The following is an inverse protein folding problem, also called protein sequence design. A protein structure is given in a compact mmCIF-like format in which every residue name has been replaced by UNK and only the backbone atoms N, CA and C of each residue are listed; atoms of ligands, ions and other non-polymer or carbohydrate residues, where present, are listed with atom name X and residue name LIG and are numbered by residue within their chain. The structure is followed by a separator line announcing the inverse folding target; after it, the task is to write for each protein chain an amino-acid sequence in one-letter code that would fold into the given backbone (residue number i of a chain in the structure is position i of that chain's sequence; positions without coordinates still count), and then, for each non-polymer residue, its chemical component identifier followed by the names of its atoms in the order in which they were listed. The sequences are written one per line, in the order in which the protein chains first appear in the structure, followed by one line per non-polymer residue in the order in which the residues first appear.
data_IF_307872664619
#
_entry.id   IF_307872664619
#
_cell.length_a   1.000
_cell.length_b   1.000
_cell.length_c   1.000
_cell.angle_alpha   90.00
_cell.angle_beta   90.00
_cell.angle_gamma   90.00
#
_symmetry.space_group_name_H-M   'P 1'
#
loop_
_entity.id
_entity.type
_entity.pdbx_description
1 polymer ?
#
# COMPACT_ATOMS: atom_id res chain seq x y z
N UNK A 1 -5.22 12.04 -17.91
CA UNK A 1 -5.13 12.87 -16.50
C UNK A 1 -6.52 13.65 -16.17
N UNK A 2 -6.64 13.89 -15.52
CA UNK A 2 -7.53 15.06 -14.43
C UNK A 2 -7.41 15.75 -13.70
N UNK A 3 -7.69 16.92 -14.13
CA UNK A 3 -7.26 18.32 -13.14
C UNK A 3 -8.98 19.01 -12.90
N UNK A 4 -9.31 19.57 -11.74
CA UNK A 4 -10.92 20.13 -10.84
C UNK A 4 -11.83 19.76 -12.37
N UNK A 5 -12.01 18.45 -11.83
CA UNK A 5 -12.84 17.83 -12.45
C UNK A 5 -13.16 17.58 -13.98
N UNK A 6 -12.03 18.01 -14.67
CA UNK A 6 -11.87 17.74 -16.32
C UNK A 6 -10.52 17.38 -16.71
N UNK A 7 -11.07 16.44 -18.13
CA UNK A 7 -9.69 16.09 -18.88
C UNK A 7 -8.77 17.24 -19.11
N UNK A 8 -7.55 16.98 -18.70
CA UNK A 8 -6.39 18.27 -19.50
C UNK A 8 -5.41 17.21 -20.09
N UNK A 9 -5.33 15.95 -20.31
CA UNK A 9 -5.13 14.83 -21.11
C UNK A 9 -5.20 13.57 -21.07
N UNK A 10 -5.99 12.98 -22.25
CA UNK A 10 -5.89 11.46 -22.97
C UNK A 10 -6.08 10.85 -23.88
N UNK A 11 -4.20 11.06 -24.11
CA UNK A 11 -3.14 10.43 -25.02
C UNK A 11 -2.55 9.27 -24.40
N UNK A 12 -1.62 9.11 -25.68
CA UNK A 12 -0.47 7.51 -25.67
C UNK A 12 0.83 8.30 -24.53
N UNK A 13 1.43 8.04 -23.92
CA UNK A 13 2.32 8.00 -22.96
C UNK A 13 3.60 9.12 -23.85
N UNK A 14 3.85 8.63 -25.14
CA UNK A 14 5.04 9.33 -25.56
C UNK A 14 4.59 10.70 -26.61
N UNK A 15 3.10 11.03 -26.74
CA UNK A 15 2.89 12.13 -27.14
C UNK A 15 2.37 13.13 -26.10
N UNK A 16 2.65 12.73 -24.81
CA UNK A 16 2.33 13.92 -23.89
C UNK A 16 3.50 15.17 -23.87
N UNK A 17 4.36 14.84 -23.50
CA UNK A 17 5.63 16.25 -23.70
C UNK A 17 4.97 16.98 -25.18
N UNK A 18 5.02 16.18 -26.56
CA UNK A 18 4.69 17.22 -27.45
C UNK A 18 3.55 18.09 -27.49
N UNK A 19 2.30 17.42 -26.65
CA UNK A 19 1.02 17.80 -26.36
C UNK A 19 1.15 19.33 -25.00
N UNK A 20 2.01 19.03 -24.47
CA UNK A 20 2.68 19.96 -23.40
C UNK A 20 3.44 21.21 -23.95
N UNK A 21 4.30 21.21 -25.14
CA UNK A 21 5.13 21.80 -25.62
C UNK A 21 4.34 22.74 -26.79
N UNK A 22 2.96 22.11 -27.43
CA UNK A 22 2.28 22.92 -28.45
C UNK A 22 1.65 24.09 -27.23
N UNK A 23 1.61 23.96 -25.77
CA UNK A 23 0.52 24.53 -25.05
C UNK A 23 1.78 25.58 -24.07
N UNK A 24 2.86 25.67 -24.61
CA UNK A 24 4.43 26.66 -24.05
C UNK A 24 4.14 26.08 -22.50
N UNK A 25 4.20 24.71 -22.22
CA UNK A 25 4.66 23.90 -21.08
C UNK A 25 5.62 23.00 -21.46
N UNK A 26 6.94 23.74 -21.51
CA UNK A 26 8.35 22.48 -21.88
C UNK A 26 8.42 21.56 -20.39
N UNK A 27 8.79 20.73 -20.49
CA UNK A 27 9.33 20.10 -19.43
C UNK A 27 10.56 20.23 -18.83
N UNK A 28 11.36 20.50 -18.38
CA UNK A 28 12.84 20.83 -18.05
C UNK A 28 13.25 19.44 -17.70
N UNK A 29 14.64 19.50 -18.39
CA UNK A 29 15.73 18.18 -19.13
C UNK A 29 16.01 17.14 -18.01
N UNK A 30 15.93 17.58 -16.45
CA UNK A 30 16.13 16.48 -15.58
C UNK A 30 14.92 16.55 -14.61
N UNK A 31 13.70 16.57 -15.24
CA UNK A 31 12.45 16.27 -14.62
C UNK A 31 11.67 15.23 -15.27
N UNK A 32 10.95 14.45 -14.52
CA UNK A 32 10.38 13.36 -14.64
C UNK A 32 8.47 13.71 -15.13
N UNK A 33 8.48 13.64 -16.99
CA UNK A 33 7.21 13.97 -17.16
C UNK A 33 6.07 13.76 -16.81
N UNK A 34 6.29 12.56 -15.94
CA UNK A 34 4.76 12.09 -15.31
C UNK A 34 4.88 13.47 -13.83
N UNK A 35 5.61 13.46 -12.82
CA UNK A 35 5.25 14.38 -12.11
C UNK A 35 5.30 15.80 -12.84
N UNK A 36 5.98 16.17 -13.90
CA UNK A 36 5.16 17.80 -14.66
C UNK A 36 4.36 18.04 -14.93
N UNK A 37 3.35 16.81 -15.74
CA UNK A 37 2.21 16.77 -15.64
C UNK A 37 1.11 16.80 -14.88
N UNK A 38 1.95 16.30 -13.33
CA UNK A 38 1.08 16.02 -11.90
C UNK A 38 0.96 17.70 -11.49
N UNK A 39 1.91 18.36 -11.57
CA UNK A 39 2.55 19.39 -10.88
C UNK A 39 1.53 20.59 -11.49
N UNK A 40 1.53 20.17 -12.85
CA UNK A 40 0.57 21.54 -13.83
C UNK A 40 -0.89 20.88 -13.50
N UNK A 41 -1.35 20.05 -13.57
CA UNK A 41 -2.37 19.40 -12.90
C UNK A 41 -2.92 19.84 -11.40
N UNK A 42 -2.01 20.37 -10.47
CA UNK A 42 -2.13 21.16 -9.20
C UNK A 42 -2.41 22.22 -9.51
N UNK A 43 -1.54 22.73 -10.11
CA UNK A 43 -1.64 24.32 -10.74
C UNK A 43 -0.22 25.16 -10.02
N UNK A 44 0.44 24.32 -9.97
CA UNK A 44 1.83 24.59 -9.47
C UNK A 44 2.61 25.78 -10.90
N UNK A 45 2.31 25.12 -12.48
CA UNK A 45 2.27 25.81 -13.15
C UNK A 45 1.21 27.32 -13.38
N UNK A 46 0.30 27.82 -12.86
CA UNK A 46 -0.63 28.25 -13.23
C UNK A 46 -2.19 27.68 -13.47
N UNK A 47 -2.90 28.43 -13.67
CA UNK A 47 -4.26 28.12 -14.59
C UNK A 47 -4.26 27.87 -15.74
N UNK A 48 -3.84 26.70 -16.50
CA UNK A 48 -3.37 26.35 -17.63
C UNK A 48 -4.41 25.08 -17.93
N UNK A 49 -5.18 24.72 -16.67
CA UNK A 49 -5.97 23.22 -16.57
C UNK A 49 -7.21 23.84 -17.52
N UNK A 50 -7.52 24.62 -17.64
CA UNK A 50 -8.89 25.29 -18.62
C UNK A 50 -8.32 25.14 -20.10
N UNK A 51 -7.25 26.11 -20.51
CA UNK A 51 -6.99 25.53 -21.48
C UNK A 51 -6.73 24.41 -22.49
N UNK A 52 -5.38 23.74 -21.20
CA UNK A 52 -5.56 22.12 -21.84
C UNK A 52 -6.99 21.24 -22.02
N UNK A 53 -8.09 21.28 -20.80
CA UNK A 53 -9.65 20.71 -21.33
C UNK A 53 -10.01 21.14 -22.49
N UNK A 54 -9.84 22.04 -22.88
CA UNK A 54 -10.70 22.12 -24.45
C UNK A 54 -10.31 21.48 -25.29
N UNK A 55 -8.87 21.25 -25.20
CA UNK A 55 -7.94 20.26 -26.63
C UNK A 55 -7.99 18.60 -25.87
N UNK A 56 -8.31 17.82 -25.10
CA UNK A 56 -9.00 16.72 -24.07
C UNK A 56 -9.86 16.48 -24.64
N UNK A 57 -10.32 15.89 -26.05
CA UNK A 57 -11.60 14.66 -26.48
C UNK A 57 -11.65 13.90 -25.45
N UNK A 58 -12.68 13.61 -24.89
CA UNK A 58 -12.75 12.15 -24.32
C UNK A 58 -13.28 11.19 -24.96
N UNK A 59 -12.70 9.98 -25.99
CA UNK A 59 -13.53 9.38 -26.90
C UNK A 59 -14.71 9.08 -26.02
N UNK A 60 -15.48 9.06 -27.17
CA UNK A 60 -16.89 8.06 -26.41
C UNK A 60 -16.57 7.01 -26.17
N UNK A 61 -17.77 5.99 -24.95
CA UNK A 61 -17.06 4.88 -24.63
C UNK A 61 -17.68 3.98 -25.77
N UNK A 62 -16.22 3.45 -26.66
CA UNK A 62 -16.32 2.11 -27.79
C UNK A 62 -17.42 0.76 -27.06
N UNK A 63 -18.66 0.75 -27.24
CA UNK A 63 -19.42 -0.07 -26.75
C UNK A 63 -18.93 -1.52 -26.75
N UNK A 64 -17.92 -1.74 -27.60
CA UNK A 64 -17.04 -2.79 -28.64
C UNK A 64 -15.81 -3.09 -28.12
N UNK A 65 -15.42 -2.25 -27.44
CA UNK A 65 -13.67 -2.01 -26.44
C UNK A 65 -13.91 -3.18 -25.74
N UNK A 66 -13.09 -4.45 -26.42
CA UNK A 66 -12.07 -5.25 -25.33
C UNK A 66 -11.75 -4.69 -24.18
N UNK A 67 -11.56 -4.94 -23.26
CA UNK A 67 -10.86 -4.44 -22.11
C UNK A 67 -9.02 -5.09 -22.35
N UNK A 68 -8.42 -4.20 -23.08
CA UNK A 68 -7.17 -4.80 -23.31
C UNK A 68 -6.29 -4.10 -22.57
N UNK A 69 -5.95 -5.10 -21.71
CA UNK A 69 -4.68 -4.47 -20.28
C UNK A 69 -5.51 -3.97 -18.99
N UNK A 70 -4.92 -4.32 -18.24
CA UNK A 70 -4.72 -4.60 -17.19
C UNK A 70 -5.43 -3.23 -15.93
N UNK A 71 -6.16 -2.25 -17.25
CA UNK A 71 -6.95 -1.32 -16.19
C UNK A 71 -8.62 -1.61 -16.36
N UNK A 72 -9.30 -1.27 -15.21
CA UNK A 72 -10.73 -0.94 -14.90
C UNK A 72 -10.98 -0.02 -16.44
N UNK A 73 -12.74 -0.32 -16.25
CA UNK A 73 -13.26 0.85 -16.92
C UNK A 73 -13.34 1.81 -16.62
N UNK A 74 -12.77 2.38 -15.41
CA UNK A 74 -12.65 3.62 -15.14
C UNK A 74 -11.28 4.27 -14.67
N UNK A 75 -10.07 3.50 -15.46
CA UNK A 75 -8.93 3.60 -15.69
C UNK A 75 -7.96 3.19 -14.30
N UNK A 76 -8.66 2.53 -13.11
CA UNK A 76 -8.00 1.67 -12.15
C UNK A 76 -7.45 0.44 -12.50
N UNK A 77 -6.43 0.38 -11.75
CA UNK A 77 -5.10 -1.10 -12.07
C UNK A 77 -6.14 -2.28 -11.39
N UNK A 78 -6.33 -3.16 -12.22
CA UNK A 78 -7.23 -4.27 -11.55
C UNK A 78 -6.88 -4.90 -10.11
N UNK A 79 -7.45 -5.02 -9.32
CA UNK A 79 -7.01 -6.05 -8.15
C UNK A 79 -5.67 -6.83 -8.58
N UNK A 80 -6.11 -7.51 -9.54
CA UNK A 80 -4.53 -8.52 -9.36
C UNK A 80 -3.66 -8.39 -9.85
N UNK A 81 -3.21 -6.55 -10.23
CA UNK A 81 -1.99 -6.38 -10.32
C UNK A 81 -1.35 -6.32 -8.99
N UNK A 82 -1.83 -5.98 -7.62
CA UNK A 82 -0.94 -5.83 -6.48
C UNK A 82 -0.77 -7.27 -6.04
N UNK A 83 -1.43 -8.42 -6.44
CA UNK A 83 -1.70 -10.20 -5.88
C UNK A 83 -0.27 -10.44 -6.85
N UNK A 84 -0.44 -10.50 -7.85
CA UNK A 84 0.58 -11.26 -8.50
C UNK A 84 2.39 -11.00 -8.18
N UNK A 85 3.14 -9.36 -7.97
CA UNK A 85 4.04 -9.41 -7.25
C UNK A 85 4.51 -9.47 -5.99
N UNK A 86 3.16 -9.89 -5.09
CA UNK A 86 3.10 -10.19 -3.79
C UNK A 86 3.06 -11.61 -3.61
N UNK A 87 2.56 -12.88 -4.62
CA UNK A 87 2.18 -13.96 -4.76
C UNK A 87 4.03 -14.58 -4.97
N UNK A 88 4.59 -13.98 -6.18
CA UNK A 88 6.04 -14.25 -6.94
C UNK A 88 6.94 -13.99 -5.53
N UNK A 89 6.88 -12.62 -4.76
CA UNK A 89 7.52 -12.29 -3.70
C UNK A 89 7.99 -13.33 -2.57
N UNK A 90 6.86 -13.89 -2.29
CA UNK A 90 6.84 -15.25 -1.26
C UNK A 90 7.12 -16.65 -2.03
N UNK A 91 6.88 -16.89 -3.55
CA UNK A 91 7.47 -17.77 -4.24
C UNK A 91 8.50 -18.43 -3.89
N UNK A 92 9.56 -16.95 -4.10
CA UNK A 92 10.98 -16.76 -4.11
C UNK A 92 11.54 -17.26 -2.90
N UNK A 93 10.94 -16.36 -2.01
CA UNK A 93 11.48 -16.55 -0.71
C UNK A 93 10.99 -17.96 0.15
N UNK A 94 10.16 -18.25 -0.02
CA UNK A 94 9.37 -19.47 0.40
C UNK A 94 9.84 -21.13 0.40
N UNK A 95 10.25 -21.36 -1.01
CA UNK A 95 10.70 -21.87 -1.60
C UNK A 95 11.97 -22.35 -1.04
N UNK A 96 12.63 -21.56 -0.88
CA UNK A 96 14.24 -21.67 -1.04
C UNK A 96 14.87 -21.44 0.64
N UNK A 97 13.69 -21.46 1.33
CA UNK A 97 13.82 -21.26 2.74
C UNK A 97 13.25 -23.04 3.45
N UNK A 98 12.82 -23.44 2.85
CA UNK A 98 12.74 -25.08 3.39
C UNK A 98 11.49 -25.20 3.84
N UNK A 99 10.37 -24.23 3.55
CA UNK A 99 8.96 -24.03 4.57
C UNK A 99 7.62 -24.83 4.24
N UNK A 100 7.04 -25.59 5.11
CA UNK A 100 6.51 -26.16 4.90
C UNK A 100 4.96 -26.23 4.00
N UNK A 101 4.50 -26.69 2.99
CA UNK A 101 4.25 -26.92 1.89
C UNK A 101 3.07 -27.09 2.05
N UNK A 102 2.37 -26.52 2.93
CA UNK A 102 0.96 -26.19 3.49
C UNK A 102 0.17 -25.10 2.59
N UNK A 103 -1.41 -25.41 1.94
CA UNK A 103 -1.42 -24.53 1.06
C UNK A 103 -2.09 -23.19 2.36
N UNK A 104 -2.89 -23.47 3.29
CA UNK A 104 -3.19 -22.95 4.21
C UNK A 104 -2.32 -21.89 4.56
N UNK A 105 -1.30 -22.28 5.26
CA UNK A 105 0.31 -21.47 5.47
C UNK A 105 0.39 -20.68 4.19
N UNK A 106 0.52 -20.88 3.19
CA UNK A 106 1.08 -20.09 2.07
C UNK A 106 -0.92 -18.94 1.57
N UNK A 107 -1.69 -19.49 1.67
CA UNK A 107 -2.73 -18.40 1.60
C UNK A 107 -2.70 -17.26 2.72
N UNK A 108 -2.65 -17.99 3.92
CA UNK A 108 -2.57 -16.92 4.98
C UNK A 108 -1.61 -15.84 5.07
N UNK A 109 -0.10 -16.44 4.35
CA UNK A 109 0.86 -15.64 4.09
C UNK A 109 0.55 -14.79 3.10
N UNK A 110 -0.21 -14.98 2.19
CA UNK A 110 -0.57 -14.40 0.92
C UNK A 110 -1.44 -13.21 1.57
N UNK A 111 -2.73 -13.57 2.77
CA UNK A 111 -3.78 -12.77 2.62
C UNK A 111 -3.02 -11.34 3.66
N UNK A 112 -2.20 -11.92 4.52
CA UNK A 112 -1.78 -10.90 5.36
C UNK A 112 -0.73 -10.11 4.55
N UNK A 113 -0.11 -10.22 3.82
CA UNK A 113 1.09 -9.45 3.07
C UNK A 113 0.02 -8.67 2.20
N UNK A 114 -1.16 -9.26 1.38
CA UNK A 114 -2.34 -7.95 0.76
C UNK A 114 -2.65 -7.48 1.62
N UNK A 115 -3.30 -7.75 2.78
CA UNK A 115 -3.86 -6.99 4.18
C UNK A 115 -2.75 -5.54 4.07
N UNK A 116 -1.28 -5.68 4.49
CA UNK A 116 -0.14 -5.02 4.61
C UNK A 116 -0.22 -3.78 3.75
N UNK A 117 -0.52 -4.43 2.51
CA UNK A 117 -0.04 -3.24 1.36
C UNK A 117 -1.49 -2.69 0.89
N UNK A 118 -3.03 -3.07 1.32
CA UNK A 118 -4.43 -2.42 1.03
C UNK A 118 -4.30 -1.31 2.22
N UNK A 119 -3.75 -1.77 3.38
CA UNK A 119 -3.45 -0.79 4.71
C UNK A 119 -2.70 0.09 4.52
N UNK A 120 -1.47 -0.13 4.07
CA UNK A 120 -0.73 0.90 3.38
C UNK A 120 -1.15 2.20 2.21
N UNK A 121 -1.80 1.33 1.43
CA UNK A 121 -2.70 2.29 0.56
C UNK A 121 -3.87 3.08 1.21
N UNK A 122 -4.50 2.75 1.73
CA UNK A 122 -5.32 3.95 2.77
C UNK A 122 -4.45 4.52 3.46
N UNK A 123 -3.29 4.80 4.32
CA UNK A 123 -2.55 5.39 5.01
C UNK A 123 -2.12 6.89 4.00
N UNK A 124 -1.55 6.36 2.69
CA UNK A 124 -1.28 7.20 1.73
C UNK A 124 -2.44 7.86 1.27
N UNK A 125 -3.72 7.46 1.10
CA UNK A 125 -4.70 8.26 0.62
C UNK A 125 -5.04 9.60 1.31
N UNK A 126 -4.62 9.04 3.12
CA UNK A 126 -5.13 9.99 3.95
C UNK A 126 -3.67 10.93 4.10
N UNK A 127 -2.84 10.83 3.71
CA UNK A 127 -1.23 11.77 3.67
C UNK A 127 -1.46 12.48 1.83
N UNK A 128 -1.82 12.08 1.17
CA UNK A 128 -1.81 12.62 -0.24
C UNK A 128 -3.33 13.64 -0.37
N UNK A 129 -4.72 12.64 0.44
CA UNK A 129 -5.76 13.88 1.18
C UNK A 129 -5.37 15.37 2.18
N UNK A 130 -4.36 15.49 2.94
CA UNK A 130 -3.87 16.20 3.35
C UNK A 130 -2.92 17.26 3.49
N UNK A 131 -2.19 16.53 2.25
CA UNK A 131 -1.24 17.35 1.94
C UNK A 131 -1.29 17.92 0.47
N UNK A 132 -0.48 18.63 -0.27
CA UNK A 132 -0.46 19.02 -1.53
C UNK A 132 1.04 18.15 -2.05
N UNK A 133 0.43 18.07 -3.37
CA UNK A 133 1.06 16.57 -4.03
C UNK A 133 2.84 16.72 -3.77
N UNK A 134 3.25 17.66 -4.26
CA UNK A 134 4.98 17.59 -3.95
C UNK A 134 5.35 17.39 -2.13
N UNK A 135 4.41 17.98 -1.13
CA UNK A 135 4.78 17.66 -0.03
C UNK A 135 4.33 16.50 0.57
N UNK A 136 3.27 15.71 -0.10
CA UNK A 136 2.69 14.59 0.55
C UNK A 136 4.08 13.57 0.05
N UNK A 137 4.33 13.36 -1.17
CA UNK A 137 5.84 12.53 -1.26
C UNK A 137 6.38 12.51 -0.25
N UNK A 138 7.03 14.13 0.19
CA UNK A 138 7.98 14.20 1.22
C UNK A 138 7.55 13.48 2.79
N UNK A 139 6.33 13.44 3.29
CA UNK A 139 5.58 13.67 4.32
C UNK A 139 5.43 11.43 4.43
N UNK A 140 4.88 11.09 3.46
CA UNK A 140 4.62 9.68 3.33
C UNK A 140 5.62 8.39 4.16
N UNK A 141 6.71 9.12 4.15
CA UNK A 141 7.91 8.33 4.19
C UNK A 141 8.46 8.48 6.05
N UNK A 142 8.36 9.40 6.99
CA UNK A 142 8.02 9.66 8.57
C UNK A 142 6.90 9.39 8.79
N UNK A 143 5.47 9.35 8.01
CA UNK A 143 4.53 8.78 8.50
C UNK A 143 4.62 7.23 8.57
N UNK A 144 4.67 6.88 7.56
CA UNK A 144 5.08 5.13 7.72
C UNK A 144 6.00 4.58 8.99
N UNK A 145 7.13 5.55 8.87
CA UNK A 145 8.20 5.00 9.60
C UNK A 145 8.10 4.53 10.97
N UNK A 146 6.91 5.10 12.00
CA UNK A 146 6.85 4.46 13.26
C UNK A 146 6.07 3.25 13.21
N UNK A 147 5.30 3.02 12.03
CA UNK A 147 4.44 1.23 12.15
C UNK A 147 5.79 0.25 11.72
N UNK A 148 6.57 0.51 11.16
CA UNK A 148 7.72 -0.50 10.90
C UNK A 148 8.46 -0.51 12.24
N UNK A 149 8.72 0.18 12.81
CA UNK A 149 9.67 0.70 14.29
C UNK A 149 8.55 -0.16 15.23
N UNK A 150 7.57 0.25 15.41
CA UNK A 150 6.55 -0.47 16.37
C UNK A 150 5.81 -1.72 15.73
N UNK A 151 6.49 -2.79 15.12
CA UNK A 151 5.95 -3.65 14.27
C UNK A 151 5.95 -5.13 14.63
N UNK A 152 6.62 -4.85 15.94
CA UNK A 152 6.81 -6.32 17.21
C UNK A 152 8.25 -6.91 16.58
N UNK A 153 8.98 -6.81 15.56
CA UNK A 153 10.03 -7.32 14.98
C UNK A 153 11.46 -6.96 16.30
N UNK A 154 11.46 -6.20 16.15
CA UNK A 154 12.73 -5.18 17.16
C UNK A 154 12.36 -5.86 18.37
N UNK A 155 11.16 -5.21 18.98
CA UNK A 155 10.62 -5.95 20.66
C UNK A 155 9.27 -5.84 20.41
N UNK A 156 8.66 -6.69 21.34
CA UNK A 156 7.99 -7.41 21.22
C UNK A 156 6.76 -6.20 22.34
N UNK A 157 5.46 -6.14 21.87
CA UNK A 157 4.81 -5.11 22.39
C UNK A 157 4.26 -5.83 24.01
N UNK A 158 4.89 -7.01 24.43
CA UNK A 158 4.35 -7.43 25.76
C UNK A 158 5.83 -6.47 26.82
N UNK A 159 6.88 -6.91 26.53
CA UNK A 159 7.94 -6.09 27.13
C UNK A 159 8.11 -4.47 26.70
N UNK A 160 7.40 -4.23 26.10
CA UNK A 160 7.44 -2.45 25.82
C UNK A 160 6.33 -1.83 27.74
N UNK A 161 7.27 -0.98 27.93
CA UNK A 161 6.76 0.07 28.97
C UNK A 161 5.29 0.38 29.13
N UNK A 162 4.13 0.41 29.72
CA UNK A 162 3.08 0.80 29.28
C UNK A 162 2.59 2.30 28.83
N UNK A 163 3.55 2.70 28.73
CA UNK A 163 3.89 4.35 28.21
C UNK A 163 3.70 4.44 27.15
N UNK A 164 4.53 3.49 26.51
CA UNK A 164 4.85 3.44 25.42
C UNK A 164 4.22 2.37 24.54
N UNK A 165 3.73 1.48 24.91
CA UNK A 165 2.54 0.16 24.39
C UNK A 165 1.49 0.24 23.31
N UNK A 166 1.02 1.38 23.68
CA UNK A 166 -0.10 1.82 23.22
C UNK A 166 0.17 2.54 21.29
N UNK A 167 1.70 2.82 21.25
CA UNK A 167 1.94 2.77 20.27
C UNK A 167 2.40 1.41 19.36
N UNK A 168 2.71 0.41 19.68
CA UNK A 168 2.63 -0.73 19.01
C UNK A 168 1.32 -1.19 19.07
N UNK A 169 0.36 -1.05 19.84
CA UNK A 169 -0.97 -1.70 19.89
C UNK A 169 -1.51 -0.75 18.88
N UNK A 170 -1.04 0.66 18.07
CA UNK A 170 -2.14 1.24 17.41
C UNK A 170 -1.36 1.01 16.22
N UNK A 171 -0.29 -0.01 16.11
CA UNK A 171 0.88 -0.09 14.95
C UNK A 171 -0.14 -1.07 13.94
N UNK A 172 -1.13 -0.98 12.66
CA UNK A 172 -1.27 -2.18 11.92
C UNK A 172 -0.07 -3.28 11.58
N UNK A 173 0.83 -2.97 11.86
CA UNK A 173 2.17 -3.35 11.18
C UNK A 173 2.50 -4.19 12.33
N UNK A 174 1.92 -4.22 13.70
CA UNK A 174 1.93 -5.46 14.56
C UNK A 174 1.27 -6.30 14.51
N UNK A 175 -0.27 -5.80 13.96
CA UNK A 175 -1.06 -7.19 14.03
C UNK A 175 -1.12 -8.11 12.95
N UNK A 176 -0.41 -7.58 11.62
CA UNK A 176 0.42 -8.16 10.84
C UNK A 176 1.63 -8.88 10.69
N UNK A 177 2.65 -8.36 11.34
CA UNK A 177 4.01 -9.28 11.76
C UNK A 177 3.39 -10.61 12.43
N UNK A 178 2.37 -10.09 13.68
CA UNK A 178 1.87 -11.56 14.21
C UNK A 178 0.73 -12.16 13.68
N UNK A 179 0.91 -12.13 12.90
CA UNK A 179 -0.40 -12.83 11.76
C UNK A 179 0.58 -13.61 10.87
N UNK A 180 1.61 -13.36 10.38
CA UNK A 180 2.76 -13.68 9.19
C UNK A 180 3.61 -14.85 10.24
N UNK A 181 3.41 -14.28 11.22
CA UNK A 181 4.50 -15.34 12.39
C UNK A 181 3.46 -16.41 12.49
N UNK A 182 1.81 -16.49 12.82
CA UNK A 182 1.65 -18.13 13.06
C UNK A 182 0.99 -18.42 11.78
N UNK A 183 1.06 -17.84 11.14
CA UNK A 183 1.10 -18.34 9.42
C UNK A 183 2.05 -19.59 9.32
N UNK A 184 3.34 -19.24 9.71
CA UNK A 184 4.63 -19.72 9.63
C UNK A 184 4.88 -20.75 10.50
N UNK A 185 4.80 -20.24 11.78
CA UNK A 185 5.31 -21.12 13.08
C UNK A 185 4.43 -21.78 13.81
N UNK A 186 2.95 -21.32 13.94
CA UNK A 186 1.85 -21.28 14.41
C UNK A 186 0.98 -23.00 13.90
N UNK A 187 -0.15 -23.28 14.79
CA UNK A 187 -0.90 -24.51 14.82
C UNK A 187 0.16 -25.69 14.25
N UNK A 188 0.44 -25.95 15.38
CA UNK A 188 1.08 -27.65 15.68
C UNK A 188 2.28 -28.00 14.51
N UNK A 189 3.25 -26.86 13.78
CA UNK A 189 4.33 -27.24 12.89
C UNK A 189 5.39 -27.98 13.96
N UNK A 190 5.88 -28.93 13.29
CA UNK A 190 6.93 -29.80 13.64
C UNK A 190 8.46 -28.88 14.21
N UNK A 191 8.90 -29.64 15.18
CA UNK A 191 10.29 -28.93 15.46
C UNK A 191 11.56 -28.62 14.20
N UNK A 192 11.76 -27.74 14.13
CA UNK A 192 12.74 -27.15 13.38
C UNK A 192 14.01 -27.90 13.50
N UNK A 193 14.64 -28.23 12.04
CA UNK A 193 16.18 -28.77 12.01
C UNK A 193 17.12 -27.92 13.00
N UNK A 194 17.93 -28.31 13.82
CA UNK A 194 18.93 -27.56 14.25
C UNK A 194 20.49 -28.30 14.22
N UNK A 195 21.51 -27.50 13.70
CA UNK A 195 22.62 -28.33 14.03
C UNK A 195 23.56 -28.05 15.14
N UNK A 196 23.12 -26.82 15.89
CA UNK A 196 23.73 -26.64 17.21
C UNK A 196 23.50 -27.32 18.33
N UNK A 197 24.17 -27.61 19.38
CA UNK A 197 24.04 -28.39 20.35
C UNK A 197 23.18 -27.81 21.94
N UNK A 198 23.40 -26.49 21.25
CA UNK A 198 21.86 -25.94 22.29
C UNK A 198 21.01 -25.36 21.00
N UNK A 199 19.88 -25.46 21.23
CA UNK A 199 19.01 -24.60 19.95
C UNK A 199 17.46 -24.14 20.82
N UNK A 200 17.85 -22.89 21.37
CA UNK A 200 16.51 -22.27 21.90
C UNK A 200 14.85 -22.36 20.89
N UNK A 201 15.23 -22.35 19.89
CA UNK A 201 14.38 -22.10 18.92
C UNK A 201 14.08 -23.75 17.70
N UNK A 202 14.28 -24.62 18.93
CA UNK A 202 13.53 -26.00 17.95
C UNK A 202 12.02 -26.09 17.80
N UNK A 203 11.79 -25.55 19.36
CA UNK A 203 10.00 -26.21 19.51
C UNK A 203 9.50 -24.19 19.05
N UNK A 204 8.36 -24.32 17.90
CA UNK A 204 8.41 -23.35 17.31
C UNK A 204 7.10 -22.83 18.46
N UNK A 205 6.59 -23.21 19.22
CA UNK A 205 5.30 -22.96 20.54
C UNK A 205 5.95 -22.05 21.64
N UNK A 206 7.37 -22.57 21.94
CA UNK A 206 8.07 -22.11 22.71
C UNK A 206 8.81 -20.37 22.08
N UNK A 207 9.24 -20.53 21.14
CA UNK A 207 9.51 -19.30 20.20
C UNK A 207 8.32 -18.54 19.85
N UNK A 208 7.10 -18.85 20.19
CA UNK A 208 5.84 -18.11 19.46
C UNK A 208 5.55 -17.43 21.08
N UNK A 209 6.20 -17.88 21.90
CA UNK A 209 6.06 -17.54 23.30
C UNK A 209 6.38 -16.39 24.12
N UNK A 210 7.57 -16.67 23.46
CA UNK A 210 9.24 -15.78 23.37
C UNK A 210 8.57 -14.46 23.01
N UNK A 211 7.96 -14.52 21.47
CA UNK A 211 7.82 -13.53 20.65
C UNK A 211 6.17 -12.88 21.11
N UNK A 212 5.63 -13.26 22.05
CA UNK A 212 4.30 -12.92 22.50
C UNK A 212 3.25 -13.34 21.55
N UNK A 213 3.55 -14.11 20.66
CA UNK A 213 2.35 -14.31 19.38
C UNK A 213 1.27 -15.58 19.90
N UNK A 214 1.84 -16.04 20.57
CA UNK A 214 1.12 -17.78 20.92
C UNK A 214 -0.25 -17.48 21.42
N UNK A 215 -0.16 -16.69 21.92
CA UNK A 215 -2.23 -16.46 22.74
C UNK A 215 -2.69 -15.70 21.65
N UNK A 216 -2.61 -15.43 20.82
CA UNK A 216 -2.85 -14.72 19.62
C UNK A 216 -3.80 -15.90 18.27
N UNK A 217 -4.94 -15.45 17.31
CA UNK A 217 -5.49 -16.16 16.78
C UNK A 217 -5.62 -15.31 15.58
N UNK A 218 -5.06 -16.05 14.15
CA UNK A 218 -5.34 -15.66 13.09
C UNK A 218 -6.41 -14.82 12.35
N UNK A 219 -7.49 -15.51 12.48
CA UNK A 219 -8.60 -14.81 12.44
C UNK A 219 -9.15 -13.62 13.06
N UNK A 220 -8.46 -13.22 14.15
CA UNK A 220 -9.11 -12.44 15.27
C UNK A 220 -7.88 -11.39 14.68
N UNK A 221 -6.82 -11.38 14.28
CA UNK A 221 -5.62 -10.54 13.29
C UNK A 221 -6.47 -9.96 11.92
N UNK A 222 -6.77 -10.96 11.11
CA UNK A 222 -7.13 -10.53 10.00
C UNK A 222 -8.75 -9.54 9.75
N UNK A 223 -9.23 -9.70 10.96
CA UNK A 223 -10.42 -8.52 11.45
C UNK A 223 -10.23 -7.55 11.75
N UNK A 224 -8.97 -7.52 12.52
CA UNK A 224 -8.45 -6.17 13.24
C UNK A 224 -7.83 -6.13 12.11
N UNK A 225 -7.33 -6.30 10.94
CA UNK A 225 -7.04 -5.34 9.99
C UNK A 225 -7.53 -4.80 8.99
N UNK A 226 -8.65 -5.55 8.73
CA UNK A 226 -9.70 -5.38 8.16
C UNK A 226 -10.56 -3.73 8.85
N UNK A 227 -10.56 -3.80 10.02
CA UNK A 227 -11.19 -2.69 10.39
C UNK A 227 -9.99 -1.57 10.51
N UNK A 228 -8.82 -1.82 10.64
CA UNK A 228 -7.83 -0.85 10.81
C UNK A 228 -8.13 -0.20 9.13
N UNK A 229 -8.28 -1.01 8.04
CA UNK A 229 -8.77 -0.39 6.51
C UNK A 229 -9.62 0.18 6.46
N UNK A 230 -10.89 -0.15 6.87
CA UNK A 230 -12.19 0.25 6.69
C UNK A 230 -11.73 1.92 7.31
N UNK A 231 -11.80 1.89 8.53
CA UNK A 231 -11.52 2.92 9.20
C UNK A 231 -10.08 4.27 8.32
N UNK A 232 -8.96 3.75 8.07
CA UNK A 232 -8.60 4.35 7.15
C UNK A 232 -9.27 4.98 5.71
N UNK A 233 -9.89 4.18 5.37
CA UNK A 233 -10.48 4.39 4.40
C UNK A 233 -11.78 5.25 4.29
N UNK A 234 -12.12 5.34 5.30
CA UNK A 234 -13.55 6.15 5.75
C UNK A 234 -12.51 7.86 6.14
N UNK A 235 -11.93 7.71 6.79
CA UNK A 235 -10.63 8.76 7.24
C UNK A 235 -10.37 9.53 5.90
N UNK A 236 -10.14 8.99 4.55
CA UNK A 236 -9.41 9.34 3.75
C UNK A 236 -10.77 10.18 2.79
N UNK A 237 -11.64 9.14 3.01
CA UNK A 237 -12.57 9.92 2.26
C UNK A 237 -13.47 11.13 2.53
N UNK A 238 -13.62 10.89 4.29
CA UNK A 238 -13.77 12.18 4.69
C UNK A 238 -12.78 13.56 4.47
N UNK A 239 -11.77 13.32 4.49
CA UNK A 239 -10.71 14.46 4.35
C UNK A 239 -10.97 14.71 3.03
N UNK A 240 -10.63 13.97 2.02
CA UNK A 240 -11.19 14.37 0.23
C UNK A 240 -12.47 15.08 0.23
N UNK A 241 -13.49 14.60 0.88
CA UNK A 241 -14.85 15.11 0.61
C UNK A 241 -14.73 16.86 1.01
N UNK A 242 -14.20 17.37 2.66
CA UNK A 242 -14.02 18.51 3.14
C UNK A 242 -12.59 18.88 2.55
N UNK A 243 -11.89 18.81 1.38
CA UNK A 243 -10.64 19.25 0.84
C UNK A 243 -11.59 19.89 -0.68
N UNK A 244 -12.53 18.86 -1.07
CA UNK A 244 -12.94 19.55 -2.19
C UNK A 244 -14.67 20.41 -1.94
N UNK A 245 -14.84 20.08 -0.88
CA UNK A 245 -16.50 21.59 -0.21
C UNK A 245 -15.07 22.86 -0.10
N UNK A 246 -13.87 22.53 0.32
CA UNK A 246 -13.30 23.69 0.27
C UNK A 246 -12.77 24.86 -0.59
N UNK A 247 -12.62 24.03 -1.90
CA UNK A 247 -12.10 24.29 -2.89
C UNK A 247 -13.07 25.51 -4.00
N UNK A 248 -14.75 25.65 -3.60
CA UNK A 248 -15.47 26.80 -3.83
C UNK A 248 -15.31 27.54 -2.86
#
# INVERSE_FOLDING_TARGET
MVSKGRCIYNGEVDNLLGFLSRHGLECPQYHNPADYICEIASGDYGDCCDRLSRECEIPEPDKNAVVQGTRSKYGGVIMTSEVVPIALLIGIVYYPTGQPLELWRIASLLLFSVQICSVSQAMALIVSAVSKLQTAVFMVLPVVSPAYFFCGFFVPAHLLSPYIRWMADASYMNYAYNGLLLSIYGYGREHLECDDFICLYEDPAHFLELVGAADKKIHVLTLVLLAFELAARLTAFVLLKMRLSRKE
#
